data_IF_407921755695
#
_entry.id   IF_407921755695
#
_cell.length_a   1.000
_cell.length_b   1.000
_cell.length_c   1.000
_cell.angle_alpha   90.00
_cell.angle_beta   90.00
_cell.angle_gamma   90.00
#
_symmetry.space_group_name_H-M   'P 1'
#
loop_
_entity.id
_entity.type
_entity.pdbx_description
1 polymer ?
#
# COMPACT_ATOMS: atom_id res chain seq x y z
N UNK A 1 -3.90 -10.81 6.87
CA UNK A 1 -4.81 -9.69 7.39
C UNK A 1 -4.36 -8.52 6.58
N UNK A 2 -5.40 -8.06 5.85
CA UNK A 2 -5.27 -7.17 4.97
C UNK A 2 -5.50 -5.24 6.16
N UNK A 3 -5.02 -4.83 5.57
CA UNK A 3 -5.53 -2.81 6.43
C UNK A 3 -5.82 -2.17 5.04
N UNK A 4 -6.38 -1.04 5.39
CA UNK A 4 -7.06 0.24 4.51
C UNK A 4 -7.07 1.98 5.25
N UNK A 5 -7.04 2.31 4.24
CA UNK A 5 -6.75 4.03 4.68
C UNK A 5 -8.74 4.26 5.17
N UNK A 6 -9.03 4.45 6.35
CA UNK A 6 -10.28 5.17 6.47
C UNK A 6 -10.72 6.68 5.54
N UNK A 7 -11.40 7.10 5.27
CA UNK A 7 -11.87 8.15 4.36
C UNK A 7 -11.36 9.62 4.96
N UNK A 8 -10.23 9.56 6.12
CA UNK A 8 -9.91 10.56 6.42
C UNK A 8 -8.78 10.98 5.90
N UNK A 9 -8.27 9.60 5.02
CA UNK A 9 -6.43 8.94 4.44
C UNK A 9 -5.75 9.53 5.45
N UNK A 10 -5.90 9.08 7.07
CA UNK A 10 -5.18 9.18 8.04
C UNK A 10 -4.98 8.06 8.60
N UNK A 11 -6.39 7.50 9.26
CA UNK A 11 -6.44 6.42 9.93
C UNK A 11 -6.18 5.08 9.08
N UNK A 12 -5.83 4.17 9.82
CA UNK A 12 -5.36 2.73 9.14
C UNK A 12 -5.92 1.76 10.31
N UNK A 13 -7.00 1.19 9.58
CA UNK A 13 -7.67 -0.29 10.25
C UNK A 13 -7.50 -1.52 9.56
N UNK A 14 -7.83 -2.63 10.13
CA UNK A 14 -7.76 -3.84 9.37
C UNK A 14 -9.13 -3.54 8.34
N UNK A 15 -9.10 -4.50 7.12
CA UNK A 15 -9.91 -4.72 6.38
C UNK A 15 -11.06 -6.06 6.34
N UNK A 16 -12.32 -5.49 6.54
CA UNK A 16 -12.91 -7.08 6.41
C UNK A 16 -12.42 -7.57 5.26
N UNK A 17 -12.28 -9.29 5.65
CA UNK A 17 -12.27 -10.02 4.57
C UNK A 17 -13.28 -9.93 3.53
N UNK A 18 -14.40 -9.81 4.04
CA UNK A 18 -15.92 -9.87 2.74
C UNK A 18 -15.60 -8.71 1.88
N UNK A 19 -15.15 -7.30 2.79
CA UNK A 19 -15.04 -5.97 1.97
C UNK A 19 -13.95 -6.69 0.87
N UNK A 20 -13.12 -6.80 1.03
CA UNK A 20 -11.67 -7.01 -0.05
C UNK A 20 -12.77 -7.86 -0.96
N UNK A 21 -13.41 -8.68 -0.44
CA UNK A 21 -14.04 -9.53 -1.79
C UNK A 21 -15.06 -9.07 -2.93
N UNK A 22 -16.13 -8.04 -2.00
CA UNK A 22 -17.13 -7.41 -2.68
C UNK A 22 -16.50 -6.30 -3.60
N UNK A 23 -15.61 -5.84 -2.95
CA UNK A 23 -14.73 -4.76 -4.10
C UNK A 23 -14.39 -5.28 -4.97
N UNK A 24 -13.48 -6.19 -5.08
CA UNK A 24 -12.19 -6.52 -5.70
C UNK A 24 -13.39 -7.35 -7.02
N UNK A 25 -14.44 -8.14 -6.59
CA UNK A 25 -15.45 -9.25 -7.34
C UNK A 25 -14.31 -10.31 -7.54
N UNK A 26 -13.43 -10.40 -7.13
CA UNK A 26 -12.23 -11.27 -7.93
C UNK A 26 -12.35 -12.87 -7.61
N UNK A 27 -12.32 -14.27 -8.53
CA UNK A 27 -12.05 -15.17 -8.10
C UNK A 27 -11.14 -15.40 -7.15
N UNK A 28 -11.07 -16.61 -6.33
CA UNK A 28 -9.39 -16.87 -5.71
C UNK A 28 -8.99 -17.03 -6.46
N UNK A 29 -8.48 -17.98 -7.58
CA UNK A 29 -7.67 -18.34 -8.69
C UNK A 29 -6.95 -17.04 -8.96
N UNK A 30 -7.56 -15.93 -9.36
CA UNK A 30 -6.93 -15.19 -9.99
C UNK A 30 -6.43 -13.88 -9.07
N UNK A 31 -6.90 -14.19 -7.55
CA UNK A 31 -6.02 -13.09 -6.30
C UNK A 31 -4.64 -14.04 -5.94
N UNK A 32 -4.48 -15.05 -6.30
CA UNK A 32 -3.48 -15.70 -5.98
C UNK A 32 -2.61 -16.03 -7.05
N UNK A 33 -2.86 -15.87 -8.22
CA UNK A 33 -2.18 -15.78 -9.53
C UNK A 33 -1.51 -14.06 -9.57
N UNK A 34 -2.31 -13.28 -8.95
CA UNK A 34 -1.80 -12.04 -8.77
C UNK A 34 -1.13 -11.60 -7.77
N UNK A 35 -0.97 -12.70 -6.57
CA UNK A 35 -0.27 -12.70 -5.22
C UNK A 35 1.20 -12.96 -6.05
N UNK A 36 1.32 -14.19 -6.41
CA UNK A 36 2.28 -14.92 -7.16
C UNK A 36 3.06 -13.92 -8.07
N UNK A 37 2.53 -12.78 -8.97
CA UNK A 37 3.39 -11.95 -9.59
C UNK A 37 3.83 -10.83 -9.06
N UNK A 38 3.11 -10.20 -8.03
CA UNK A 38 4.09 -9.99 -6.76
C UNK A 38 4.95 -10.31 -6.14
N UNK A 39 4.82 -11.07 -5.65
CA UNK A 39 5.98 -11.81 -5.13
C UNK A 39 6.87 -12.20 -5.96
N UNK A 40 7.17 -12.30 -7.51
CA UNK A 40 8.01 -12.26 -8.22
C UNK A 40 8.76 -10.93 -8.81
N UNK A 41 8.07 -10.11 -8.83
CA UNK A 41 8.06 -8.51 -8.80
C UNK A 41 9.05 -7.71 -7.79
N UNK A 42 8.32 -8.41 -6.23
CA UNK A 42 9.33 -8.19 -5.06
C UNK A 42 10.28 -8.99 -4.94
N UNK A 43 11.03 -10.30 -5.33
CA UNK A 43 11.87 -11.29 -5.41
C UNK A 43 12.85 -10.35 -6.09
N UNK A 44 12.62 -9.91 -7.45
CA UNK A 44 13.48 -9.22 -8.37
C UNK A 44 13.91 -8.29 -8.27
N UNK A 45 12.97 -7.10 -7.24
CA UNK A 45 13.27 -5.65 -6.94
C UNK A 45 14.26 -6.00 -5.58
N UNK A 46 14.11 -6.74 -5.08
CA UNK A 46 15.05 -6.71 -3.83
C UNK A 46 16.69 -7.39 -4.30
N UNK A 47 16.78 -8.66 -5.66
CA UNK A 47 18.13 -9.01 -6.06
C UNK A 47 18.59 -8.07 -6.90
N UNK A 48 18.17 -6.80 -7.34
CA UNK A 48 18.27 -5.98 -7.62
C UNK A 48 18.64 -4.40 -6.75
N UNK A 49 18.75 -4.63 -6.08
CA UNK A 49 18.82 -3.31 -4.76
C UNK A 49 17.57 -2.04 -5.55
N UNK A 50 16.29 -2.75 -6.11
CA UNK A 50 15.39 -1.40 -6.39
C UNK A 50 14.41 -1.47 -5.41
N UNK A 51 14.16 -0.24 -5.21
CA UNK A 51 13.15 0.70 -4.29
C UNK A 51 11.65 0.95 -4.73
N UNK A 52 11.07 0.48 -4.04
CA UNK A 52 9.48 1.22 -4.31
C UNK A 52 9.21 2.05 -4.03
N UNK A 53 8.57 3.06 -4.98
CA UNK A 53 7.53 4.47 -4.77
C UNK A 53 6.54 3.92 -4.19
N UNK A 54 6.27 4.61 -3.04
CA UNK A 54 4.62 4.60 -2.15
C UNK A 54 4.29 6.20 -2.08
N UNK A 55 3.42 6.40 -3.07
CA UNK A 55 2.90 7.63 -3.50
C UNK A 55 1.64 7.48 -2.90
N UNK A 56 1.37 8.92 -2.31
CA UNK A 56 -0.09 8.84 -1.39
C UNK A 56 -0.80 10.03 -2.09
N UNK A 57 -0.66 10.55 -3.45
CA UNK A 57 -1.66 10.95 -4.30
C UNK A 57 -2.81 9.92 -4.24
N UNK A 58 -3.02 8.53 -4.09
CA UNK A 58 -4.01 7.62 -4.29
C UNK A 58 -5.10 8.07 -3.08
N UNK A 59 -4.26 8.84 -1.90
CA UNK A 59 -5.47 9.01 -1.08
C UNK A 59 -6.52 10.06 -1.23
N UNK A 60 -5.83 10.93 -2.15
CA UNK A 60 -6.75 12.07 -2.35
C UNK A 60 -7.66 11.58 -3.52
N UNK A 61 -7.85 10.51 -4.37
CA UNK A 61 -8.52 9.97 -5.37
C UNK A 61 -9.80 9.62 -5.16
N UNK A 62 -11.28 10.21 -5.99
CA UNK A 62 -12.32 9.23 -4.80
C UNK A 62 -12.84 7.74 -4.91
N UNK A 63 -11.94 6.80 -5.69
CA UNK A 63 -12.17 5.45 -6.16
C UNK A 63 -11.14 4.55 -5.34
N UNK A 64 -10.21 5.19 -5.02
CA UNK A 64 -8.22 4.70 -4.43
C UNK A 64 -8.81 4.46 -2.89
N UNK A 65 -8.43 5.59 -2.77
CA UNK A 65 -8.43 6.31 -1.32
C UNK A 65 -7.47 5.50 -0.31
N UNK A 66 -6.38 5.13 -1.01
CA UNK A 66 -5.21 4.26 -0.76
C UNK A 66 -3.75 4.95 -1.43
N UNK A 67 -3.21 4.61 -0.91
CA UNK A 67 -1.59 4.61 -1.58
C UNK A 67 -1.17 3.95 -2.68
N UNK A 68 -0.83 4.42 -3.81
CA UNK A 68 0.22 4.01 -5.13
C UNK A 68 0.83 2.69 -4.72
N UNK A 69 1.31 1.65 -4.97
CA UNK A 69 0.58 1.05 -5.62
C UNK A 69 -0.23 0.08 -4.46
N UNK A 70 -0.51 0.89 -3.37
CA UNK A 70 -1.72 -0.21 -2.45
C UNK A 70 -0.98 -0.47 -0.90
N UNK A 71 -1.38 -0.34 0.03
CA UNK A 71 -0.61 -0.76 1.61
C UNK A 71 -0.51 -2.22 1.61
N UNK A 72 -1.31 -3.25 0.85
CA UNK A 72 -0.67 -4.67 0.68
C UNK A 72 0.31 -4.86 0.11
N UNK A 73 0.94 -4.44 -1.39
CA UNK A 73 1.78 -4.30 -2.07
C UNK A 73 2.87 -3.88 -1.43
N UNK A 74 3.18 -2.96 -0.40
CA UNK A 74 3.82 -1.99 0.35
C UNK A 74 3.90 -2.90 1.41
N UNK A 75 3.52 -4.02 1.85
CA UNK A 75 3.85 -5.21 2.95
C UNK A 75 4.78 -6.33 2.21
N UNK A 76 4.26 -6.01 0.91
CA UNK A 76 4.92 -7.59 0.32
C UNK A 76 6.06 -7.44 -0.06
N UNK A 77 6.26 -5.79 0.05
CA UNK A 77 7.95 -5.26 -0.45
C UNK A 77 8.61 -5.11 0.61
N UNK A 78 8.25 -4.78 2.04
CA UNK A 78 8.74 -5.11 3.25
C UNK A 78 9.45 -6.30 3.63
N UNK A 79 8.41 -7.13 3.60
CA UNK A 79 8.59 -8.24 3.42
C UNK A 79 9.67 -9.22 3.05
N UNK A 80 9.68 -8.80 1.76
CA UNK A 80 10.96 -9.12 0.82
C UNK A 80 12.25 -8.03 0.82
N UNK A 81 12.21 -6.90 2.14
CA UNK A 81 13.49 -6.71 2.08
C UNK A 81 13.79 -5.26 0.87
N UNK A 82 12.62 -4.76 0.78
CA UNK A 82 12.08 -4.05 -1.30
C UNK A 82 12.04 -2.35 0.11
N UNK A 83 13.06 -1.46 -0.22
CA UNK A 83 12.60 -0.02 0.25
C UNK A 83 11.15 0.55 0.11
N UNK A 84 10.37 1.09 0.52
CA UNK A 84 9.57 2.13 0.21
C UNK A 84 10.29 3.87 0.07
N UNK A 85 9.87 4.20 -0.59
CA UNK A 85 10.66 6.15 -1.01
C UNK A 85 8.78 6.58 -0.77
N UNK A 86 8.66 7.40 -0.41
CA UNK A 86 7.31 8.14 -0.28
C UNK A 86 7.63 9.17 -0.76
N UNK A 87 6.06 9.64 -1.61
CA UNK A 87 6.26 10.44 -2.53
C UNK A 87 4.36 11.07 -2.34
N UNK A 88 4.65 12.36 -3.00
CA UNK A 88 3.46 13.03 -2.76
C UNK A 88 2.87 13.27 -3.92
N UNK A 89 3.38 13.39 -5.12
CA UNK A 89 2.94 13.64 -6.29
C UNK A 89 2.65 15.08 -6.57
N UNK A 90 3.14 15.93 -6.14
CA UNK A 90 2.97 17.12 -5.81
C UNK A 90 2.59 17.58 -7.03
N UNK A 91 1.44 18.41 -7.30
CA UNK A 91 1.39 19.45 -8.77
C UNK A 91 0.93 21.19 -8.77
N UNK A 92 0.80 20.79 -7.16
CA UNK A 92 1.12 22.80 -6.77
C UNK A 92 2.07 22.42 -5.16
N UNK A 93 2.19 23.71 -4.76
CA UNK A 93 2.64 23.71 -3.36
C UNK A 93 2.12 23.54 -2.97
N UNK A 94 0.39 23.53 -3.02
CA UNK A 94 0.04 23.03 -1.39
C UNK A 94 -0.22 21.45 -1.24
N UNK A 95 0.27 20.77 -2.26
CA UNK A 95 -0.02 19.54 -2.68
C UNK A 95 1.77 18.83 -1.98
N UNK A 96 2.37 19.34 -1.59
CA UNK A 96 3.63 18.94 -1.43
C UNK A 96 4.15 18.04 0.28
N UNK A 97 3.94 17.10 0.30
CA UNK A 97 3.95 16.69 1.80
C UNK A 97 2.85 15.88 2.00
N UNK A 98 2.04 15.92 1.18
CA UNK A 98 0.05 15.81 1.15
C UNK A 98 0.28 13.83 1.60
N UNK A 99 -0.58 13.45 3.00
CA UNK A 99 -0.31 12.36 2.70
C UNK A 99 0.65 11.83 4.29
N UNK A 100 1.35 12.31 4.49
CA UNK A 100 2.58 12.00 5.48
C UNK A 100 1.68 11.69 7.10
N UNK A 101 0.71 12.20 6.97
CA UNK A 101 0.18 11.82 8.49
C UNK A 101 -0.33 10.42 8.15
N UNK A 102 -0.80 9.84 6.88
CA UNK A 102 -1.34 8.40 6.60
C UNK A 102 -0.14 7.52 6.45
N UNK A 103 1.41 8.28 6.39
CA UNK A 103 2.26 7.35 6.16
C UNK A 103 3.17 7.19 7.55
N UNK A 104 2.69 7.87 8.25
CA UNK A 104 3.21 7.88 9.83
C UNK A 104 2.37 6.81 10.33
N UNK A 105 1.07 6.66 10.45
CA UNK A 105 0.23 5.93 10.93
C UNK A 105 0.21 4.81 10.57
N UNK A 106 0.88 4.53 8.89
CA UNK A 106 1.01 3.06 8.33
C UNK A 106 2.08 2.26 8.87
N UNK A 107 3.48 3.44 8.78
CA UNK A 107 4.74 3.09 10.08
C UNK A 107 4.07 2.41 11.20
N UNK A 108 3.22 2.83 12.01
CA UNK A 108 2.93 2.69 13.03
C UNK A 108 2.22 0.68 13.03
N UNK A 109 1.33 0.99 12.60
CA UNK A 109 0.83 -0.58 11.85
C UNK A 109 1.78 -1.46 11.64
N UNK A 110 2.64 -1.33 10.80
CA UNK A 110 3.53 -2.50 10.59
C UNK A 110 4.66 -2.63 11.44
N UNK A 111 5.13 -1.64 12.56
CA UNK A 111 5.96 -2.12 13.56
C UNK A 111 5.13 -3.16 15.09
N UNK A 112 3.69 -3.07 14.84
CA UNK A 112 3.05 -4.34 15.29
C UNK A 112 3.29 -5.17 14.76
N UNK A 113 3.17 -5.24 13.47
CA UNK A 113 3.13 -6.67 12.39
C UNK A 113 4.56 -7.37 12.38
N UNK A 114 5.48 -6.71 12.56
CA UNK A 114 6.56 -6.94 12.76
C UNK A 114 7.03 -7.69 14.05
N UNK A 115 6.32 -8.12 14.58
CA UNK A 115 6.00 -9.29 16.06
C UNK A 115 6.02 -10.85 15.60
#
# INVERSE_FOLDING_TARGET
NFYEFTNDGVTVKPTDDKKYQDYFGLPEAFDRSCQQLIDEIMTTASQRQLSLDFNSAGLYKKYCNDFYPGIQIALAALNAGVPLIFGSDAHGVDEVGRGWHGMKNFLKVLDTLKR
#
